data_IF_443299084228
#
_entry.id   IF_443299084228
#
_cell.length_a   1.000
_cell.length_b   1.000
_cell.length_c   1.000
_cell.angle_alpha   90.00
_cell.angle_beta   90.00
_cell.angle_gamma   90.00
#
_symmetry.space_group_name_H-M   'P 1'
#
loop_
_entity.id
_entity.type
_entity.pdbx_description
1 polymer ?
#
# COMPACT_ATOMS: atom_id res chain seq x y z
N UNK A 1 -3.15 8.51 68.34
CA UNK A 1 -2.57 6.71 68.04
C UNK A 1 -3.04 6.60 66.36
N UNK A 2 -1.96 6.39 65.76
CA UNK A 2 -2.30 5.57 64.15
C UNK A 2 -1.28 6.35 63.44
N UNK A 3 -0.26 6.83 63.67
CA UNK A 3 0.85 6.92 61.79
C UNK A 3 2.12 5.58 62.19
N UNK A 4 1.44 4.45 61.57
CA UNK A 4 2.45 3.34 61.56
C UNK A 4 2.08 1.73 60.47
N UNK A 5 1.67 2.27 59.31
CA UNK A 5 1.07 0.99 58.12
C UNK A 5 1.56 1.60 56.91
N UNK A 6 1.73 2.68 56.65
CA UNK A 6 2.26 3.01 55.10
C UNK A 6 3.42 2.83 54.47
N UNK A 7 4.92 2.42 55.53
CA UNK A 7 6.56 2.42 55.01
C UNK A 7 6.61 1.25 54.04
N UNK A 8 5.80 -0.49 54.45
CA UNK A 8 5.96 -1.76 54.01
C UNK A 8 5.64 -1.86 52.77
N UNK A 9 4.72 -1.25 51.51
CA UNK A 9 4.21 -1.68 50.67
C UNK A 9 5.08 -0.95 49.29
N UNK A 10 5.44 -0.49 49.91
CA UNK A 10 6.51 1.02 49.07
C UNK A 10 7.54 0.47 48.43
N UNK A 11 8.27 -0.65 49.00
CA UNK A 11 9.55 -1.35 48.47
C UNK A 11 9.74 -2.37 47.33
N UNK A 12 9.04 -3.08 47.29
CA UNK A 12 8.15 -4.38 46.62
C UNK A 12 8.20 -3.89 45.26
N UNK A 13 7.13 -2.53 45.12
CA UNK A 13 7.09 -2.16 43.46
C UNK A 13 8.59 -1.90 42.92
N UNK A 14 9.66 -0.61 43.47
CA UNK A 14 10.42 -0.86 43.17
C UNK A 14 11.44 -1.47 42.53
N UNK A 15 11.65 -2.78 43.11
CA UNK A 15 12.37 -4.29 43.30
C UNK A 15 11.90 -4.53 41.22
N UNK A 16 10.44 -4.18 41.32
CA UNK A 16 9.81 -5.01 39.89
C UNK A 16 10.03 -4.49 39.00
N UNK A 17 10.28 -2.67 39.05
CA UNK A 17 10.70 -1.92 37.96
C UNK A 17 11.98 -2.35 37.32
N UNK A 18 12.69 -2.57 38.56
CA UNK A 18 14.66 -2.96 38.19
C UNK A 18 14.32 -4.41 37.46
N UNK A 19 14.01 -5.15 37.78
CA UNK A 19 13.57 -6.40 36.66
C UNK A 19 13.33 -6.40 35.19
N UNK A 20 12.01 -5.52 35.08
CA UNK A 20 11.13 -5.21 34.05
C UNK A 20 12.00 -4.41 33.02
N UNK A 21 12.97 -2.89 33.58
CA UNK A 21 13.67 -2.30 32.85
C UNK A 21 15.32 -3.74 32.02
N UNK A 22 15.73 -4.82 33.38
CA UNK A 22 16.59 -5.14 32.76
C UNK A 22 16.33 -6.26 32.27
N UNK A 23 14.84 -6.89 31.95
CA UNK A 23 14.27 -8.12 31.10
C UNK A 23 14.26 -6.98 29.80
N UNK A 24 13.85 -5.72 29.78
CA UNK A 24 13.80 -5.27 28.64
C UNK A 24 15.24 -4.91 27.74
N UNK A 25 16.24 -3.96 28.75
CA UNK A 25 16.92 -4.51 27.99
C UNK A 25 18.16 -5.49 27.69
N UNK A 26 18.21 -6.47 28.00
CA UNK A 26 18.49 -8.03 27.40
C UNK A 26 17.69 -8.30 26.64
N UNK A 27 16.26 -8.27 26.25
CA UNK A 27 15.47 -8.73 25.21
C UNK A 27 16.24 -7.52 24.19
N UNK A 28 16.18 -6.09 24.04
CA UNK A 28 16.76 -5.35 23.22
C UNK A 28 17.87 -5.63 22.85
N UNK A 29 19.20 -6.13 23.35
CA UNK A 29 20.18 -6.84 23.23
C UNK A 29 20.34 -8.04 22.66
N UNK A 30 19.62 -8.83 22.76
CA UNK A 30 19.70 -9.94 21.69
C UNK A 30 19.05 -10.10 20.62
N UNK A 31 18.12 -8.88 20.53
CA UNK A 31 16.78 -8.75 19.08
C UNK A 31 18.19 -7.56 18.21
N UNK A 32 19.08 -6.57 19.07
CA UNK A 32 19.87 -5.85 18.46
C UNK A 32 21.19 -6.20 18.03
N UNK A 33 21.25 -7.46 17.19
CA UNK A 33 23.20 -7.15 16.59
C UNK A 33 22.63 -8.57 15.47
N UNK A 34 21.62 -8.33 14.46
CA UNK A 34 22.38 -8.52 12.99
C UNK A 34 22.47 -7.29 11.80
N UNK A 35 23.63 -6.32 12.10
CA UNK A 35 23.96 -5.51 11.04
C UNK A 35 24.57 -6.34 10.43
N UNK A 36 24.01 -7.16 9.63
CA UNK A 36 24.93 -7.66 8.25
C UNK A 36 24.65 -6.45 7.47
N UNK A 37 26.12 -6.47 7.55
CA UNK A 37 26.65 -5.29 6.49
C UNK A 37 27.23 -5.93 5.31
N UNK A 38 25.59 -6.46 4.49
CA UNK A 38 25.60 -6.69 3.05
C UNK A 38 25.97 -5.88 2.77
N UNK A 39 26.95 -5.56 1.90
CA UNK A 39 26.68 -4.85 0.05
C UNK A 39 25.11 -4.97 -0.55
N UNK A 40 24.11 -4.29 0.22
CA UNK A 40 23.00 -4.54 -0.93
C UNK A 40 22.81 -3.70 -1.68
N UNK A 41 22.68 -4.73 -2.96
CA UNK A 41 22.27 -4.29 -4.00
C UNK A 41 21.27 -3.46 -3.87
N UNK A 42 21.40 -2.27 -3.80
CA UNK A 42 19.68 -1.26 -3.40
C UNK A 42 19.17 -1.91 -4.46
N UNK A 43 17.69 -2.10 -4.31
CA UNK A 43 16.85 -2.84 -5.37
C UNK A 43 16.18 -0.76 -5.77
N UNK A 44 16.07 -0.70 -6.71
CA UNK A 44 15.55 0.01 -7.53
C UNK A 44 14.60 0.77 -6.64
N UNK A 45 14.90 2.12 -6.19
CA UNK A 45 13.69 3.00 -5.54
C UNK A 45 12.68 3.59 -6.00
N UNK A 46 12.09 2.62 -7.13
CA UNK A 46 10.63 2.81 -7.82
C UNK A 46 9.61 2.67 -7.12
N UNK A 47 8.98 3.16 -7.26
CA UNK A 47 7.34 3.45 -6.78
C UNK A 47 5.94 3.93 -7.56
N UNK A 48 5.29 2.60 -8.01
CA UNK A 48 4.56 2.96 -8.91
C UNK A 48 2.84 3.08 -8.36
N UNK A 49 2.10 4.42 -8.84
CA UNK A 49 0.96 4.19 -8.73
C UNK A 49 0.10 4.14 -9.72
N UNK A 50 -0.75 2.81 -10.16
CA UNK A 50 -1.91 2.32 -11.18
C UNK A 50 -2.78 3.30 -10.71
N UNK A 51 -3.49 4.48 -11.49
CA UNK A 51 -5.14 4.53 -10.73
C UNK A 51 -5.96 4.68 -12.51
N UNK A 52 -6.59 3.84 -11.77
CA UNK A 52 -7.89 3.59 -12.83
C UNK A 52 -9.26 3.89 -12.34
N UNK A 53 -10.41 3.94 -13.34
CA UNK A 53 -11.76 4.04 -13.15
C UNK A 53 -12.60 3.02 -13.27
N UNK A 54 -13.98 2.93 -13.16
CA UNK A 54 -14.52 1.90 -13.45
C UNK A 54 -14.81 0.97 -14.95
N UNK A 55 -14.67 2.07 -15.74
CA UNK A 55 -14.34 2.11 -16.97
C UNK A 55 -13.36 1.57 -17.83
N UNK A 56 -12.71 1.44 -17.04
CA UNK A 56 -11.00 0.68 -17.81
C UNK A 56 -11.24 -1.08 -17.51
N UNK A 57 -12.38 -1.43 -16.78
CA UNK A 57 -12.94 -2.32 -16.61
C UNK A 57 -13.40 -3.31 -18.17
N UNK A 58 -13.65 -2.42 -18.78
CA UNK A 58 -14.38 -2.79 -20.18
C UNK A 58 -13.90 -2.54 -21.42
N UNK A 59 -12.85 -2.08 -21.30
CA UNK A 59 -11.53 -1.44 -22.06
C UNK A 59 -10.93 -2.65 -22.48
N UNK A 60 -11.30 -3.14 -23.36
CA UNK A 60 -10.33 -4.80 -23.88
C UNK A 60 -8.73 -4.70 -24.32
N UNK A 61 -8.85 -3.07 -24.81
CA UNK A 61 -7.09 -2.89 -25.13
C UNK A 61 -6.78 -2.42 -24.03
N UNK A 62 -6.99 -1.65 -22.87
CA UNK A 62 -6.51 -1.77 -21.50
C UNK A 62 -6.13 -2.47 -21.01
N UNK A 63 -7.14 -3.75 -20.73
CA UNK A 63 -7.01 -5.53 -20.63
C UNK A 63 -5.87 -5.72 -21.11
N UNK A 64 -5.37 -5.43 -22.04
CA UNK A 64 -4.07 -6.68 -22.68
C UNK A 64 -3.10 -5.94 -22.00
N UNK A 65 -2.91 -4.47 -22.23
CA UNK A 65 -2.13 -3.68 -22.05
C UNK A 65 -1.89 -3.83 -20.45
N UNK A 66 -2.60 -4.01 -19.27
CA UNK A 66 -2.49 -3.99 -17.97
C UNK A 66 -2.34 -5.49 -17.90
N UNK A 67 -2.27 -6.79 -18.62
CA UNK A 67 -1.39 -8.17 -18.39
C UNK A 67 -0.52 -8.09 -18.59
N UNK A 68 0.03 -7.51 -19.45
CA UNK A 68 1.89 -7.16 -19.92
C UNK A 68 2.12 -6.53 -18.72
N UNK A 69 1.58 -5.39 -18.37
CA UNK A 69 2.21 -4.31 -17.10
C UNK A 69 2.51 -5.15 -16.39
N UNK A 70 1.33 -6.10 -15.76
CA UNK A 70 1.20 -7.13 -14.70
C UNK A 70 2.49 -8.32 -14.65
N UNK A 71 2.31 -9.07 -16.11
CA UNK A 71 4.22 -9.90 -16.06
C UNK A 71 5.13 -9.11 -15.48
N UNK A 72 5.32 -7.70 -16.39
CA UNK A 72 6.48 -7.44 -15.93
C UNK A 72 6.89 -6.98 -14.43
N UNK A 73 5.75 -6.70 -13.95
CA UNK A 73 6.09 -6.33 -12.58
C UNK A 73 6.46 -7.80 -11.34
N UNK A 74 5.32 -8.82 -12.07
CA UNK A 74 6.00 -10.03 -11.16
C UNK A 74 7.14 -10.52 -11.84
N UNK A 75 7.74 -10.64 -12.89
CA UNK A 75 9.05 -10.81 -13.37
C UNK A 75 10.54 -10.35 -12.80
N UNK A 76 9.91 -9.33 -12.49
CA UNK A 76 10.64 -7.93 -11.80
C UNK A 76 10.85 -8.18 -10.03
N UNK A 77 9.45 -8.44 -9.24
CA UNK A 77 9.10 -9.14 -8.47
C UNK A 77 9.30 -7.77 -7.85
N UNK A 78 8.31 -7.08 -8.53
CA UNK A 78 7.89 -5.29 -8.17
C UNK A 78 6.88 -5.40 -7.18
N UNK A 79 6.08 -6.06 -7.04
CA UNK A 79 4.32 -5.94 -6.35
C UNK A 79 4.23 -5.36 -5.06
N UNK A 80 5.48 -5.13 -4.37
CA UNK A 80 5.95 -4.74 -3.16
C UNK A 80 5.88 -2.86 -3.74
N UNK A 81 6.60 -3.02 -5.18
CA UNK A 81 6.63 -1.14 -5.46
C UNK A 81 5.60 -0.95 -5.67
N UNK A 82 4.10 -1.43 -6.09
CA UNK A 82 3.00 -1.13 -7.12
C UNK A 82 1.84 -0.32 -6.11
N UNK A 83 0.92 0.30 -5.99
CA UNK A 83 -0.03 0.64 -5.43
C UNK A 83 -1.33 0.86 -6.66
N UNK A 84 -2.29 0.01 -6.28
CA UNK A 84 -3.70 0.45 -7.18
C UNK A 84 -4.51 1.16 -6.66
N UNK A 85 -5.27 1.94 -7.31
CA UNK A 85 -6.18 2.95 -7.01
C UNK A 85 -7.49 2.86 -8.16
N UNK A 86 -8.59 2.35 -7.32
CA UNK A 86 -9.72 1.90 -8.58
C UNK A 86 -10.21 3.40 -7.90
N UNK A 87 -11.17 4.10 -8.79
CA UNK A 87 -12.01 5.55 -8.57
C UNK A 87 -13.57 5.44 -9.04
N UNK A 88 -14.32 4.83 -7.98
CA UNK A 88 -15.62 4.63 -8.00
C UNK A 88 -16.15 5.77 -8.87
N UNK A 89 -16.86 5.81 -9.59
CA UNK A 89 -17.44 6.71 -10.61
C UNK A 89 -18.60 6.80 -9.76
N UNK A 90 -18.43 8.10 -8.92
CA UNK A 90 -20.29 8.02 -8.20
C UNK A 90 -20.99 9.01 -8.95
N UNK A 91 -21.70 8.51 -9.62
CA UNK A 91 -23.40 8.93 -9.79
C UNK A 91 -24.12 9.33 -8.70
N UNK A 92 -23.59 10.70 -8.41
CA UNK A 92 -24.02 11.15 -6.94
C UNK A 92 -25.90 11.10 -6.77
N UNK A 93 -26.00 11.08 -7.99
CA UNK A 93 -28.02 10.71 -7.61
C UNK A 93 -28.49 9.15 -7.14
N UNK A 94 -27.51 8.08 -7.19
CA UNK A 94 -28.31 7.38 -6.48
C UNK A 94 -28.31 6.81 -4.88
N UNK A 95 -29.50 7.34 -4.33
CA UNK A 95 -29.99 6.98 -2.99
C UNK A 95 -29.23 5.97 -2.24
N UNK A 96 -28.27 4.86 -2.64
CA UNK A 96 -27.87 3.82 -1.97
C UNK A 96 -25.83 3.48 -2.31
N UNK A 97 -25.31 4.57 -1.70
CA UNK A 97 -23.71 4.60 -1.77
C UNK A 97 -23.13 3.62 -1.29
N UNK A 98 -23.97 2.94 -0.42
CA UNK A 98 -23.47 1.15 0.55
C UNK A 98 -23.48 0.36 -0.65
N UNK A 99 -24.80 0.17 -1.01
CA UNK A 99 -24.78 -0.42 -2.43
C UNK A 99 -23.77 -0.58 -3.75
N UNK A 100 -23.42 0.54 -4.21
CA UNK A 100 -22.29 0.90 -4.90
C UNK A 100 -21.26 0.66 -4.48
N UNK A 101 -20.53 1.08 -3.53
CA UNK A 101 -19.81 0.68 -2.80
C UNK A 101 -19.46 -1.00 -2.96
N UNK A 102 -20.03 -1.70 -2.71
CA UNK A 102 -20.47 -3.17 -2.62
C UNK A 102 -20.31 -3.49 -3.73
N UNK A 103 -20.76 -3.15 -4.36
CA UNK A 103 -20.38 -3.57 -6.41
C UNK A 103 -19.38 -3.52 -6.42
N UNK A 104 -18.71 -1.70 -6.52
CA UNK A 104 -17.35 -1.79 -6.80
C UNK A 104 -16.30 -3.12 -6.34
N UNK A 105 -16.43 -2.87 -4.87
CA UNK A 105 -15.83 -3.81 -4.19
C UNK A 105 -15.84 -5.65 -4.81
N UNK A 106 -16.87 -5.89 -5.15
CA UNK A 106 -16.55 -7.51 -5.77
C UNK A 106 -16.88 -7.15 -7.14
N UNK A 107 -16.77 -5.83 -7.97
CA UNK A 107 -15.97 -5.94 -9.66
C UNK A 107 -14.41 -5.79 -9.63
N UNK A 108 -14.05 -4.89 -8.59
CA UNK A 108 -12.54 -5.30 -8.46
C UNK A 108 -11.77 -6.34 -7.47
N UNK A 109 -12.51 -6.85 -6.75
CA UNK A 109 -11.90 -8.64 -6.40
C UNK A 109 -11.95 -8.95 -7.72
N UNK A 110 -12.83 -9.42 -7.98
CA UNK A 110 -13.45 -10.35 -9.58
C UNK A 110 -12.37 -10.04 -10.61
N UNK A 111 -11.66 -8.70 -10.85
CA UNK A 111 -10.99 -8.09 -11.60
C UNK A 111 -9.42 -8.96 -11.02
N UNK A 112 -9.20 -8.47 -9.86
CA UNK A 112 -7.70 -8.76 -9.04
C UNK A 112 -7.04 -10.50 -9.54
N UNK A 113 -8.44 -10.96 -9.17
CA UNK A 113 -8.41 -12.48 -9.29
C UNK A 113 -7.79 -12.90 -10.63
N UNK A 114 -9.03 -12.32 -11.39
CA UNK A 114 -8.99 -12.79 -12.87
C UNK A 114 -7.71 -12.41 -13.60
N UNK A 115 -7.05 -11.15 -13.28
CA UNK A 115 -5.45 -11.17 -14.10
C UNK A 115 -4.80 -11.29 -13.05
N UNK A 116 -4.71 -12.16 -12.06
CA UNK A 116 -3.70 -12.53 -11.23
C UNK A 116 -2.72 -11.40 -10.43
N UNK A 117 -3.49 -10.31 -10.19
CA UNK A 117 -2.61 -9.11 -9.56
C UNK A 117 -2.42 -9.68 -8.45
N UNK A 118 -0.92 -9.45 -8.14
CA UNK A 118 -0.83 -9.68 -6.72
C UNK A 118 0.08 -8.61 -5.63
N UNK A 119 -0.09 -7.18 -5.98
CA UNK A 119 -0.13 -5.54 -5.32
C UNK A 119 -1.25 -5.21 -4.86
N UNK A 120 -1.14 -4.42 -3.84
CA UNK A 120 -2.44 -3.69 -2.68
C UNK A 120 -3.60 -3.22 -3.70
N UNK A 121 -4.69 -2.78 -3.56
CA UNK A 121 -5.20 -2.20 -4.52
C UNK A 121 -6.22 -1.24 -3.27
N UNK A 122 -6.62 -0.38 -3.75
CA UNK A 122 -7.13 0.81 -2.53
C UNK A 122 -8.78 0.86 -3.46
N UNK A 123 -9.72 1.17 -2.89
CA UNK A 123 -10.68 1.53 -3.39
C UNK A 123 -11.18 3.34 -3.03
N UNK A 124 -11.02 4.15 -3.75
CA UNK A 124 -11.35 5.92 -3.77
C UNK A 124 -12.94 6.26 -4.17
N UNK A 125 -13.36 5.97 -3.21
CA UNK A 125 -15.15 6.56 -3.15
C UNK A 125 -15.27 8.21 -2.67
N UNK A 126 -14.10 8.52 -2.20
CA UNK A 126 -14.25 10.41 -2.50
C UNK A 126 -13.77 11.01 -3.52
N UNK A 127 -13.26 10.06 -4.14
CA UNK A 127 -12.44 10.63 -5.57
C UNK A 127 -11.02 11.77 -5.75
N UNK A 128 -10.70 11.14 -4.62
CA UNK A 128 -8.93 12.17 -4.39
C UNK A 128 -8.48 11.49 -5.32
N UNK A 129 -8.21 11.14 -6.02
CA UNK A 129 -7.27 10.68 -7.49
C UNK A 129 -7.91 11.13 -8.49
N UNK A 130 -8.77 10.98 -8.80
CA UNK A 130 -9.45 11.58 -10.14
C UNK A 130 -8.59 12.79 -10.43
N UNK A 131 -7.81 14.19 -9.78
CA UNK A 131 -7.01 15.05 -10.37
C UNK A 131 -6.42 14.45 -11.30
N UNK A 132 -5.37 12.71 -11.06
CA UNK A 132 -4.07 12.62 -11.41
C UNK A 132 -4.42 11.42 -12.80
N UNK A 133 -6.00 11.34 -12.96
CA UNK A 133 -6.21 10.39 -13.85
C UNK A 133 -7.58 11.46 -15.02
N UNK A 134 -7.49 12.54 -15.16
CA UNK A 134 -8.27 13.39 -15.80
C UNK A 134 -8.80 13.18 -17.04
N UNK A 135 -7.72 12.46 -18.16
CA UNK A 135 -7.87 12.36 -19.72
C UNK A 135 -8.13 11.06 -19.76
N UNK A 136 -8.05 10.07 -18.59
CA UNK A 136 -7.96 8.89 -19.33
C UNK A 136 -8.22 7.75 -17.81
N UNK A 137 -8.91 6.28 -18.78
CA UNK A 137 -9.34 5.71 -18.03
C UNK A 137 -8.59 5.24 -17.01
N UNK A 138 -7.07 5.11 -17.53
CA UNK A 138 -6.35 4.23 -16.37
C UNK A 138 -4.71 5.32 -16.61
N UNK A 139 -4.42 5.82 -15.10
CA UNK A 139 -2.91 6.58 -15.29
C UNK A 139 -2.04 5.78 -14.82
N UNK A 140 -0.56 5.55 -15.34
CA UNK A 140 0.25 5.08 -14.33
C UNK A 140 1.10 5.93 -14.06
N UNK A 141 1.68 6.30 -12.59
CA UNK A 141 2.58 7.22 -12.09
C UNK A 141 3.63 6.65 -11.58
N UNK A 142 4.78 6.55 -12.23
CA UNK A 142 6.00 5.99 -11.73
C UNK A 142 6.92 7.46 -11.14
N UNK A 143 7.57 7.00 -9.80
CA UNK A 143 8.39 7.59 -9.16
C UNK A 143 9.57 7.03 -9.28
N UNK A 144 10.81 7.72 -9.51
CA UNK A 144 11.95 7.06 -9.61
C UNK A 144 12.85 8.05 -8.14
N UNK A 145 12.93 7.64 -7.03
CA UNK A 145 13.22 8.40 -5.84
C UNK A 145 15.02 8.80 -6.21
N UNK A 146 15.74 7.68 -6.89
CA UNK A 146 17.05 7.76 -7.38
C UNK A 146 17.77 8.98 -8.57
N UNK A 147 16.27 9.10 -9.37
CA UNK A 147 16.90 9.83 -10.55
C UNK A 147 16.13 11.53 -10.18
N UNK A 148 15.38 11.46 -9.18
CA UNK A 148 14.14 12.77 -8.88
C UNK A 148 12.93 12.83 -9.82
N UNK A 149 12.90 11.84 -10.51
CA UNK A 149 11.88 12.02 -11.77
C UNK A 149 10.83 11.30 -11.37
N UNK A 150 9.35 11.70 -11.68
CA UNK A 150 8.21 11.36 -12.12
C UNK A 150 7.56 11.35 -13.16
N UNK A 151 7.00 10.42 -13.64
CA UNK A 151 6.92 10.19 -14.95
C UNK A 151 5.39 9.98 -15.22
N UNK A 152 4.13 10.38 -16.14
CA UNK A 152 3.06 9.54 -16.11
C UNK A 152 2.62 9.13 -17.82
N UNK A 153 2.25 7.93 -17.87
CA UNK A 153 1.81 7.12 -18.39
C UNK A 153 0.87 7.04 -18.61
N UNK A 154 -0.38 6.70 -19.84
CA UNK A 154 -1.97 6.73 -19.63
C UNK A 154 -1.99 5.46 -20.43
N UNK A 155 -2.75 4.77 -20.37
CA UNK A 155 -3.39 3.25 -20.69
C UNK A 155 -4.06 3.34 -21.52
N UNK A 156 -4.25 2.48 -23.24
CA UNK A 156 -3.12 1.61 -22.86
C UNK A 156 -1.70 1.83 -23.48
N UNK A 157 -1.23 1.38 -22.61
CA UNK A 157 0.26 1.79 -22.48
C UNK A 157 1.01 1.62 -24.32
N UNK A 158 1.43 2.18 -24.72
CA UNK A 158 2.20 1.95 -26.20
C UNK A 158 3.88 2.37 -26.04
N UNK A 159 4.50 1.50 -27.60
CA UNK A 159 5.83 1.54 -27.22
C UNK A 159 6.62 3.00 -27.54
N UNK A 160 5.83 4.00 -27.82
CA UNK A 160 5.98 5.46 -27.90
C UNK A 160 5.91 6.00 -26.91
N UNK A 161 5.54 5.47 -25.34
CA UNK A 161 5.35 6.41 -24.44
C UNK A 161 6.67 5.67 -23.81
#
# INVERSE_FOLDING_TARGET
MNRAISGMQMFRRKALSVWIMALAVLLFTRFGMDVRAGRQNHAPDIKLLLIMDTSFLSCSLCLKSLTEFVGVIQANKLEDSVLGVMIMDENKEEADVGRHRKIAEKRLKGFIIGNNIQFPFLLDDEEVFRPLSQDSSATLIVFDSRKNTVVKYEFPLSKAQ
#
